data_IF_849448759074
#
_entry.id   IF_849448759074
#
_cell.length_a   1.000
_cell.length_b   1.000
_cell.length_c   1.000
_cell.angle_alpha   90.00
_cell.angle_beta   90.00
_cell.angle_gamma   90.00
#
_symmetry.space_group_name_H-M   'P 1'
#
loop_
_entity.id
_entity.type
_entity.pdbx_description
1 polymer ?
#
# COMPACT_ATOMS: atom_id res chain seq x y z
N UNK A 1 8.84 3.07 -24.57
CA UNK A 1 9.49 4.49 -24.29
C UNK A 1 9.78 4.43 -22.84
N UNK A 2 10.37 4.54 -21.73
CA UNK A 2 10.51 4.16 -20.17
C UNK A 2 9.19 5.02 -19.77
N UNK A 3 8.36 5.73 -20.66
CA UNK A 3 7.40 6.59 -20.03
C UNK A 3 5.74 5.84 -20.22
N UNK A 4 6.30 4.18 -20.25
CA UNK A 4 5.06 3.55 -20.45
C UNK A 4 5.00 2.40 -19.30
N UNK A 5 6.29 2.81 -18.33
CA UNK A 5 6.03 1.39 -16.91
C UNK A 5 4.98 1.78 -15.97
N UNK A 6 4.21 0.86 -16.31
CA UNK A 6 3.09 0.53 -15.55
C UNK A 6 3.60 0.37 -14.04
N UNK A 7 3.47 0.96 -13.04
CA UNK A 7 3.25 0.38 -11.88
C UNK A 7 2.23 -0.49 -11.18
N UNK A 8 2.66 -2.01 -11.77
CA UNK A 8 2.11 -3.12 -11.02
C UNK A 8 2.25 -3.35 -9.69
N UNK A 9 1.72 -4.12 -8.74
CA UNK A 9 2.70 -5.01 -7.35
C UNK A 9 4.25 -4.67 -7.52
N UNK A 10 4.79 -5.70 -8.85
CA UNK A 10 6.30 -5.63 -8.77
C UNK A 10 6.76 -6.19 -7.89
N UNK A 11 7.87 -5.58 -7.22
CA UNK A 11 8.50 -6.54 -6.62
C UNK A 11 7.64 -6.25 -4.53
N UNK A 12 6.87 -5.65 -4.72
CA UNK A 12 6.24 -5.91 -3.40
C UNK A 12 4.98 -7.14 -3.19
N UNK A 13 4.83 -7.81 -4.08
CA UNK A 13 4.13 -9.15 -4.72
C UNK A 13 5.15 -10.48 -4.78
N UNK A 14 4.52 -11.33 -4.28
CA UNK A 14 5.21 -12.54 -4.74
C UNK A 14 4.75 -13.17 -5.72
N UNK A 15 3.19 -12.51 -6.19
CA UNK A 15 2.69 -13.37 -7.48
C UNK A 15 3.04 -12.52 -8.12
N UNK A 16 3.91 -11.60 -8.26
CA UNK A 16 4.67 -10.45 -9.47
C UNK A 16 5.95 -10.63 -9.40
N UNK A 17 6.96 -9.71 -9.56
CA UNK A 17 8.36 -10.46 -9.17
C UNK A 17 8.92 -10.49 -7.94
N UNK A 18 8.08 -10.39 -6.85
CA UNK A 18 8.91 -10.14 -5.61
C UNK A 18 9.11 -11.76 -5.31
N UNK A 19 8.34 -13.05 -6.44
CA UNK A 19 9.33 -14.55 -5.64
C UNK A 19 10.81 -14.29 -6.41
N UNK A 20 11.27 -13.45 -7.70
CA UNK A 20 12.93 -13.47 -7.83
C UNK A 20 13.76 -12.67 -7.22
N UNK A 21 13.31 -12.14 -5.29
CA UNK A 21 14.50 -11.85 -4.76
C UNK A 21 15.29 -12.50 -4.14
N UNK A 22 16.90 -11.81 -3.86
CA UNK A 22 17.79 -12.58 -4.18
C UNK A 22 17.61 -13.76 -4.85
N UNK A 23 17.28 -14.03 -6.10
CA UNK A 23 17.64 -15.15 -7.12
C UNK A 23 16.76 -16.14 -6.83
N UNK A 24 15.72 -15.98 -6.20
CA UNK A 24 14.09 -16.39 -5.73
C UNK A 24 14.46 -17.44 -4.36
N UNK A 25 16.11 -16.95 -3.74
CA UNK A 25 16.43 -17.55 -2.18
C UNK A 25 15.61 -17.23 -1.09
N UNK A 26 15.07 -15.86 -1.37
CA UNK A 26 14.11 -14.62 -0.53
C UNK A 26 13.14 -13.85 -0.92
N UNK A 27 12.24 -15.01 -1.09
CA UNK A 27 10.92 -14.35 -1.67
C UNK A 27 10.25 -13.11 -0.92
N UNK A 28 10.01 -12.34 -1.81
CA UNK A 28 8.05 -11.21 -0.65
C UNK A 28 7.42 -12.28 -0.44
N UNK A 29 7.25 -11.94 1.25
CA UNK A 29 5.53 -12.52 1.54
C UNK A 29 4.34 -11.55 0.61
N UNK A 30 3.43 -12.50 0.51
CA UNK A 30 2.35 -12.49 -0.03
C UNK A 30 1.77 -10.93 0.48
N UNK A 31 1.06 -9.78 -0.35
CA UNK A 31 0.47 -8.47 -0.18
C UNK A 31 -0.74 -8.79 1.07
N UNK A 32 -1.44 -8.35 1.65
CA UNK A 32 -2.54 -8.35 1.97
C UNK A 32 -3.76 -8.45 1.31
N UNK A 33 -3.33 -7.97 -0.05
CA UNK A 33 -4.72 -8.42 -0.75
C UNK A 33 -4.63 -9.66 -1.05
N UNK A 34 -3.55 -10.23 -1.36
CA UNK A 34 -3.56 -11.49 -1.68
C UNK A 34 -3.86 -12.66 -0.41
N UNK A 35 -3.33 -12.42 0.97
CA UNK A 35 -3.89 -12.96 1.78
C UNK A 35 -5.37 -12.51 2.35
N UNK A 36 -5.82 -11.34 1.79
CA UNK A 36 -7.42 -11.58 2.03
C UNK A 36 -8.14 -12.63 1.15
N UNK A 37 -7.54 -12.83 0.14
CA UNK A 37 -8.40 -13.83 -1.09
C UNK A 37 -8.18 -14.89 -0.89
N UNK A 38 -7.31 -15.71 0.21
CA UNK A 38 -7.01 -16.99 0.64
C UNK A 38 -7.64 -16.71 1.81
N UNK A 39 -8.44 -15.79 2.17
CA UNK A 39 -9.12 -15.94 3.97
C UNK A 39 -8.19 -16.32 4.81
N UNK A 40 -6.94 -15.42 4.88
CA UNK A 40 -5.89 -15.60 5.86
C UNK A 40 -5.71 -14.91 6.59
N UNK A 41 -6.09 -13.46 6.27
CA UNK A 41 -6.21 -12.60 6.84
C UNK A 41 -7.74 -11.74 6.79
N UNK A 42 -8.24 -11.15 7.52
CA UNK A 42 -9.20 -10.16 7.89
C UNK A 42 -9.17 -8.41 7.52
N UNK A 43 -9.23 -8.13 6.34
CA UNK A 43 -9.33 -6.53 6.46
C UNK A 43 -10.04 -5.80 7.19
N UNK A 44 -9.67 -4.78 8.25
CA UNK A 44 -10.38 -3.86 8.92
C UNK A 44 -10.72 -2.67 8.23
N UNK A 45 -12.08 -2.83 8.00
CA UNK A 45 -12.63 -1.36 7.48
C UNK A 45 -13.12 -0.91 8.61
N UNK A 46 -12.48 0.73 8.82
CA UNK A 46 -12.95 1.73 9.42
C UNK A 46 -14.39 1.88 9.46
N UNK A 47 -14.84 2.31 10.52
CA UNK A 47 -16.55 3.01 10.38
C UNK A 47 -16.85 4.07 10.78
N UNK A 48 -15.48 4.58 11.99
CA UNK A 48 -15.64 6.16 13.03
C UNK A 48 -14.33 6.77 12.78
N UNK A 49 -14.27 8.13 12.70
CA UNK A 49 -13.09 8.43 12.76
C UNK A 49 -11.98 8.48 13.86
N UNK A 50 -10.94 8.14 13.89
CA UNK A 50 -10.01 8.31 15.17
C UNK A 50 -8.77 7.43 14.71
N UNK A 51 -7.38 7.17 15.94
CA UNK A 51 -6.31 6.56 15.48
C UNK A 51 -6.56 4.89 15.64
N UNK A 52 -5.76 4.66 14.12
CA UNK A 52 -5.47 2.94 14.20
C UNK A 52 -4.10 2.69 14.26
N UNK A 53 -3.69 1.53 14.83
CA UNK A 53 -2.60 1.16 14.57
C UNK A 53 -2.51 -0.51 13.65
N UNK A 54 -1.99 -0.28 12.96
CA UNK A 54 -1.42 -1.41 11.75
C UNK A 54 0.09 -2.14 12.26
N UNK A 55 -0.01 -3.74 12.65
CA UNK A 55 0.55 -4.49 13.16
C UNK A 55 1.72 -5.17 11.66
N UNK A 56 2.60 -5.37 11.59
CA UNK A 56 3.23 -6.38 10.71
C UNK A 56 2.68 -7.85 10.97
N UNK A 57 3.03 -8.54 9.69
CA UNK A 57 1.85 -9.82 9.35
C UNK A 57 2.50 -11.10 10.53
N UNK A 58 3.35 -11.01 10.80
CA UNK A 58 4.76 -11.88 11.60
C UNK A 58 4.22 -11.53 13.27
N UNK A 59 3.77 -10.54 13.37
CA UNK A 59 3.61 -9.85 14.93
C UNK A 59 2.24 -10.61 15.45
N UNK A 60 2.33 -11.08 16.65
CA UNK A 60 1.35 -11.12 17.41
C UNK A 60 0.74 -10.25 17.75
N UNK A 61 -0.51 -9.59 17.89
CA UNK A 61 -0.93 -8.42 18.29
C UNK A 61 -2.51 -8.40 17.97
N UNK A 62 -3.24 -7.65 19.21
CA UNK A 62 -4.61 -6.86 18.62
C UNK A 62 -5.08 -6.25 17.82
N UNK A 63 -3.83 -5.65 17.17
CA UNK A 63 -3.92 -4.71 15.63
C UNK A 63 -4.76 -5.74 15.11
N UNK A 64 -4.95 -4.73 13.71
CA UNK A 64 -5.27 -4.94 12.54
C UNK A 64 -4.00 -5.52 11.08
N UNK A 65 -4.01 -6.31 10.67
CA UNK A 65 -2.87 -6.65 9.87
C UNK A 65 -2.89 -5.65 8.34
N UNK A 66 -4.12 -4.97 8.17
CA UNK A 66 -4.50 -4.12 7.21
C UNK A 66 -5.76 -3.26 6.89
N UNK A 67 -5.70 -2.41 6.93
CA UNK A 67 -6.58 -1.76 6.71
C UNK A 67 -7.43 -1.36 5.39
N UNK A 68 -8.71 -1.60 5.23
CA UNK A 68 -9.54 -1.09 4.29
C UNK A 68 -10.48 0.34 3.78
N UNK A 69 -10.19 1.20 3.07
CA UNK A 69 -10.27 2.57 2.72
C UNK A 69 -11.50 2.19 1.67
N UNK A 70 -12.44 1.63 1.32
CA UNK A 70 -13.63 1.06 0.59
C UNK A 70 -13.70 2.27 -0.47
N UNK A 71 -14.20 2.35 -1.42
CA UNK A 71 -14.88 3.51 -2.52
C UNK A 71 -16.54 3.43 -2.37
N UNK A 72 -17.33 4.58 -1.66
CA UNK A 72 -18.94 4.40 -1.23
C UNK A 72 -19.44 4.65 -2.37
N UNK A 73 -18.96 4.44 -3.80
CA UNK A 73 -20.00 4.64 -4.87
C UNK A 73 -19.38 3.77 -5.73
N UNK A 74 -18.41 3.22 -5.72
CA UNK A 74 -17.74 1.92 -6.46
C UNK A 74 -17.44 0.42 -5.17
N UNK A 75 -18.07 0.10 -4.39
CA UNK A 75 -17.43 -1.09 -3.24
C UNK A 75 -16.42 -1.82 -4.02
N UNK A 76 -16.36 -2.25 -5.11
CA UNK A 76 -15.36 -2.87 -6.10
C UNK A 76 -14.32 -2.39 -5.90
N UNK A 77 -13.76 -0.71 -6.30
CA UNK A 77 -12.97 -0.53 -5.72
C UNK A 77 -12.36 0.76 -4.71
N UNK A 78 -11.23 0.12 -3.84
CA UNK A 78 -10.76 0.50 -2.76
C UNK A 78 -9.17 0.39 -2.39
N UNK A 79 -8.90 0.66 -1.22
CA UNK A 79 -7.37 0.76 -0.92
C UNK A 79 -7.00 0.03 -0.26
N UNK A 80 -5.76 -0.24 0.05
CA UNK A 80 -5.45 -1.59 1.18
C UNK A 80 -4.11 -0.79 1.95
N UNK A 81 -3.90 -0.29 3.09
CA UNK A 81 -3.06 -0.05 4.07
C UNK A 81 -2.30 -1.36 4.64
N UNK A 82 -1.56 -1.57 4.09
CA UNK A 82 -0.55 -2.53 4.73
C UNK A 82 0.83 -2.57 5.76
N UNK A 83 0.62 -2.77 7.27
CA UNK A 83 2.18 -2.83 7.76
C UNK A 83 3.72 -3.80 7.02
N UNK A 84 4.53 -3.38 6.11
CA UNK A 84 5.92 -3.86 5.92
C UNK A 84 6.72 -3.54 6.87
N UNK A 85 7.59 -5.25 7.78
CA UNK A 85 8.65 -4.89 8.27
C UNK A 85 9.55 -5.69 7.78
N UNK A 86 11.00 -5.59 8.07
CA UNK A 86 11.70 -6.62 7.97
C UNK A 86 11.36 -7.44 8.60
N UNK A 87 11.80 -8.82 8.57
CA UNK A 87 11.55 -9.51 9.82
C UNK A 87 12.65 -10.95 9.14
N UNK A 88 12.51 -12.16 10.10
CA UNK A 88 13.39 -13.55 10.09
C UNK A 88 12.56 -14.18 8.88
N UNK A 89 11.19 -14.02 8.50
CA UNK A 89 10.33 -14.57 7.78
C UNK A 89 10.69 -13.41 6.22
N UNK A 90 10.79 -12.18 6.02
CA UNK A 90 10.91 -11.23 5.11
C UNK A 90 12.24 -10.56 5.25
N UNK A 91 13.42 -11.17 5.29
CA UNK A 91 14.71 -10.32 5.57
C UNK A 91 15.25 -9.46 4.10
N UNK A 92 14.76 -9.80 3.51
CA UNK A 92 14.87 -9.35 1.73
C UNK A 92 13.95 -8.11 1.24
N UNK A 93 12.89 -7.42 2.46
CA UNK A 93 12.31 -6.57 2.66
C UNK A 93 12.70 -5.13 1.85
N UNK A 94 12.24 -4.20 1.08
CA UNK A 94 12.98 -3.38 0.26
C UNK A 94 13.35 -2.09 1.51
N UNK A 95 12.29 -2.31 2.45
CA UNK A 95 12.06 -1.06 3.32
C UNK A 95 11.20 -1.53 4.77
N UNK A 96 10.90 -0.46 5.38
CA UNK A 96 9.95 -0.48 5.99
C UNK A 96 8.45 0.70 6.42
N UNK A 97 7.59 0.36 6.77
CA UNK A 97 6.77 1.28 6.53
C UNK A 97 5.26 0.88 6.10
N UNK A 98 4.19 1.92 5.73
CA UNK A 98 2.96 1.23 4.97
C UNK A 98 3.13 1.29 4.11
N UNK A 99 2.50 0.19 2.86
CA UNK A 99 2.33 0.17 1.94
C UNK A 99 1.21 0.13 1.36
N UNK A 100 0.53 1.31 0.50
CA UNK A 100 -0.48 1.82 0.32
C UNK A 100 -1.17 1.08 -1.12
N UNK A 101 -1.70 0.23 -1.48
CA UNK A 101 -2.17 -0.46 -2.65
C UNK A 101 -3.51 -0.13 -3.24
N UNK A 102 -3.73 0.48 -4.56
CA UNK A 102 -4.92 0.51 -5.20
C UNK A 102 -5.34 -0.31 -5.74
N UNK A 103 -6.97 -0.49 -5.68
CA UNK A 103 -7.48 -2.27 -6.26
C UNK A 103 -9.08 -1.37 -6.77
N UNK A 104 -8.80 -1.59 -8.05
CA UNK A 104 -10.24 -1.63 -9.09
C UNK A 104 -10.54 -2.81 -9.36
N UNK A 105 -11.30 -3.29 -9.02
CA UNK A 105 -11.32 -5.08 -8.72
C UNK A 105 -12.78 -5.18 -10.20
N UNK A 106 -12.37 -6.14 -11.39
CA UNK A 106 -13.12 -6.19 -12.20
C UNK A 106 -13.21 -7.69 -12.63
N UNK A 107 -14.20 -8.61 -12.42
CA UNK A 107 -14.26 -10.09 -12.21
C UNK A 107 -13.17 -10.50 -13.51
N UNK A 108 -13.55 -10.06 -14.91
CA UNK A 108 -13.23 -10.75 -15.86
C UNK A 108 -11.54 -10.36 -16.30
N UNK A 109 -11.13 -8.67 -15.66
CA UNK A 109 -10.00 -8.45 -15.80
C UNK A 109 -9.20 -9.60 -14.67
N UNK A 110 -9.29 -9.95 -14.04
CA UNK A 110 -8.67 -11.51 -12.85
C UNK A 110 -8.64 -12.43 -13.75
N UNK A 111 -9.99 -13.10 -14.40
CA UNK A 111 -10.08 -13.92 -14.47
C UNK A 111 -9.37 -14.31 -16.22
N UNK A 112 -8.97 -13.54 -16.65
CA UNK A 112 -8.28 -13.55 -17.97
C UNK A 112 -7.22 -12.83 -17.83
N UNK A 113 -6.89 -12.41 -16.90
CA UNK A 113 -5.29 -11.99 -16.42
C UNK A 113 -4.33 -10.75 -17.39
N UNK A 114 -5.87 -9.81 -17.38
CA UNK A 114 -5.58 -8.41 -17.92
C UNK A 114 -5.81 -7.54 -16.89
N UNK A 115 -5.34 -7.96 -15.71
CA UNK A 115 -5.73 -7.02 -14.70
C UNK A 115 -5.17 -5.19 -14.97
N UNK A 116 -3.99 -5.42 -15.10
CA UNK A 116 -3.13 -3.84 -15.72
C UNK A 116 -2.54 -3.34 -17.10
N UNK A 117 -3.69 -4.20 -17.85
CA UNK A 117 -3.23 -3.84 -19.25
C UNK A 117 -3.96 -2.89 -19.95
N UNK A 118 -4.39 -2.02 -19.17
CA UNK A 118 -5.08 -0.15 -19.27
C UNK A 118 -4.61 0.29 -18.52
N UNK A 119 -3.56 1.05 -19.03
CA UNK A 119 -2.08 2.17 -18.61
C UNK A 119 -3.03 3.24 -17.63
N UNK A 120 -4.58 3.63 -17.92
CA UNK A 120 -5.05 5.00 -17.55
C UNK A 120 -6.28 4.22 -16.55
N UNK A 121 -5.85 2.76 -16.50
CA UNK A 121 -7.18 2.03 -15.57
C UNK A 121 -6.54 1.32 -15.04
N UNK A 122 -5.68 1.09 -13.73
CA UNK A 122 -4.72 -0.54 -13.46
C UNK A 122 -5.59 -0.91 -12.52
N UNK A 123 -5.85 -2.19 -12.92
CA UNK A 123 -6.72 -2.90 -11.35
C UNK A 123 -6.12 -3.11 -10.37
N UNK A 124 -4.90 -3.11 -9.98
CA UNK A 124 -4.12 -3.45 -9.06
C UNK A 124 -2.45 -2.66 -9.06
N UNK A 125 -2.65 -1.73 -8.21
CA UNK A 125 -1.46 -0.65 -8.14
C UNK A 125 -0.79 -0.23 -7.02
N UNK A 126 0.38 -0.32 -6.66
CA UNK A 126 1.05 0.40 -5.98
C UNK A 126 0.71 2.15 -5.92
N UNK A 127 0.32 2.24 -4.83
CA UNK A 127 0.78 3.94 -4.19
C UNK A 127 1.72 4.98 -3.84
N UNK A 128 2.97 4.80 -4.66
CA UNK A 128 4.09 5.32 -3.84
C UNK A 128 4.02 6.48 -3.27
N UNK A 129 4.52 6.64 -1.91
CA UNK A 129 5.01 7.51 -1.14
C UNK A 129 5.83 9.26 -1.94
N UNK A 130 6.74 8.72 -2.80
CA UNK A 130 7.23 9.45 -3.27
C UNK A 130 7.07 9.86 -4.68
N UNK A 131 5.36 9.72 -4.70
CA UNK A 131 5.11 9.50 -6.31
C UNK A 131 5.95 9.52 -7.56
N UNK A 132 6.43 8.39 -6.99
CA UNK A 132 7.65 7.95 -8.31
C UNK A 132 7.06 6.25 -8.79
N UNK A 133 6.92 6.41 -9.97
CA UNK A 133 6.28 5.04 -10.30
C UNK A 133 7.17 4.18 -10.80
N UNK A 134 8.46 5.04 -11.05
CA UNK A 134 9.81 4.06 -11.56
C UNK A 134 10.37 3.24 -10.95
N UNK A 135 10.52 2.25 -10.89
CA UNK A 135 11.90 1.25 -10.42
C UNK A 135 13.49 1.35 -10.95
N UNK A 136 13.47 2.72 -11.82
CA UNK A 136 14.73 2.83 -12.35
C UNK A 136 15.22 4.22 -11.64
N UNK A 137 16.29 4.34 -11.46
CA UNK A 137 16.97 5.65 -10.73
C UNK A 137 16.94 6.68 -11.66
N UNK A 138 17.74 8.11 -11.40
CA UNK A 138 17.78 8.65 -12.46
C UNK A 138 18.91 8.94 -13.61
N UNK A 139 19.52 7.73 -13.05
CA UNK A 139 20.76 7.51 -14.44
C UNK A 139 19.69 6.39 -15.39
N UNK A 140 18.70 5.78 -15.58
CA UNK A 140 17.83 5.01 -15.52
C UNK A 140 18.15 3.56 -15.27
N UNK A 141 18.43 3.17 -14.50
CA UNK A 141 19.53 1.77 -13.44
C UNK A 141 17.99 1.51 -13.11
N UNK A 142 18.15 0.24 -13.14
CA UNK A 142 16.95 -0.65 -11.89
C UNK A 142 17.95 -0.28 -10.56
N UNK A 143 16.99 -0.27 -9.43
CA UNK A 143 17.13 -0.08 -7.68
C UNK A 143 16.65 -0.48 -6.86
N UNK A 144 16.74 -1.56 -6.40
CA UNK A 144 15.91 -1.49 -4.68
C UNK A 144 15.61 -0.38 -4.10
N UNK A 145 16.67 0.95 -3.95
CA UNK A 145 16.48 2.26 -3.41
C UNK A 145 15.51 2.81 -4.12
N UNK A 146 14.88 2.45 -4.97
CA UNK A 146 13.64 3.61 -5.41
C UNK A 146 12.36 2.95 -4.83
N UNK A 147 12.39 1.54 -4.56
CA UNK A 147 10.98 0.86 -3.50
C UNK A 147 10.69 1.15 -2.08
N UNK A 148 12.03 2.10 -1.57
CA UNK A 148 11.84 2.59 -0.50
C UNK A 148 11.02 3.89 -0.59
N UNK A 149 11.14 4.48 -1.59
CA UNK A 149 9.91 5.74 -1.59
C UNK A 149 8.34 5.27 -1.74
N UNK A 150 8.57 4.25 -2.00
CA UNK A 150 6.90 3.86 -1.91
C UNK A 150 6.47 3.61 -0.31
N UNK A 151 6.30 3.64 0.87
CA UNK A 151 6.07 3.51 1.77
C UNK A 151 5.95 4.44 2.52
N UNK A 152 4.96 5.05 3.57
CA UNK A 152 4.65 6.00 4.15
C UNK A 152 5.23 5.41 5.71
N UNK A 153 5.37 6.59 6.62
CA UNK A 153 5.96 8.01 6.09
C UNK A 153 7.02 8.18 5.25
N UNK A 154 7.84 6.84 5.37
CA UNK A 154 9.01 6.77 4.38
C UNK A 154 10.21 7.55 4.40
N UNK A 155 11.20 7.51 3.68
CA UNK A 155 12.49 8.30 3.59
C UNK A 155 12.00 9.55 3.03
N UNK A 156 10.84 10.12 2.41
CA UNK A 156 10.31 11.34 2.21
C UNK A 156 9.48 11.76 3.06
N UNK A 157 9.17 11.28 4.20
CA UNK A 157 8.43 11.87 5.52
C UNK A 157 6.73 12.16 5.34
N UNK A 158 6.51 11.44 4.47
CA UNK A 158 5.33 11.79 3.56
C UNK A 158 3.84 10.90 4.92
N UNK A 159 3.30 12.02 5.36
CA UNK A 159 2.50 11.77 7.25
C UNK A 159 1.06 11.85 6.48
N UNK A 160 0.67 11.93 5.27
CA UNK A 160 -0.55 12.02 5.35
C UNK A 160 -1.14 11.79 3.87
N UNK A 161 -2.16 11.48 3.53
CA UNK A 161 -2.81 10.47 2.12
C UNK A 161 -4.06 11.12 2.18
N UNK A 162 -4.28 11.76 1.28
CA UNK A 162 -5.65 12.30 0.98
C UNK A 162 -6.23 12.50 -0.65
N UNK A 163 -7.38 12.64 -0.75
CA UNK A 163 -7.67 13.43 -2.25
C UNK A 163 -6.78 14.01 -2.81
N UNK A 164 -6.23 14.91 -1.63
CA UNK A 164 -5.70 16.18 -2.56
C UNK A 164 -4.48 16.35 -2.17
N UNK A 165 -3.42 15.39 -1.78
CA UNK A 165 -2.49 15.47 -1.45
C UNK A 165 -1.31 14.80 -2.98
N UNK A 166 0.08 14.88 -3.00
CA UNK A 166 0.54 13.85 -3.96
C UNK A 166 1.66 13.07 -3.15
N UNK A 167 1.45 11.71 -3.49
CA UNK A 167 0.53 10.87 -4.05
C UNK A 167 -1.24 11.13 -3.38
N UNK A 168 -2.22 10.61 -4.23
CA UNK A 168 -3.56 11.14 -3.67
C UNK A 168 -4.35 9.86 -3.53
N UNK A 169 -5.41 9.80 -3.08
CA UNK A 169 -6.45 9.01 -2.97
C UNK A 169 -7.33 8.92 -3.96
N UNK A 170 -7.16 9.57 -5.36
CA UNK A 170 -8.01 9.80 -6.33
C UNK A 170 -8.71 7.94 -6.54
N UNK A 171 -10.10 8.07 -7.18
CA UNK A 171 -10.70 6.80 -7.83
C UNK A 171 -11.63 7.29 -8.89
N UNK A 172 -11.45 5.76 -9.38
CA UNK A 172 -12.04 6.01 -11.16
C UNK A 172 -13.49 6.25 -10.88
N UNK A 173 -14.40 5.82 -9.55
CA UNK A 173 -15.55 6.57 -9.76
C UNK A 173 -15.64 6.80 -8.21
N UNK A 174 -16.42 8.53 -8.80
CA UNK A 174 -16.75 9.48 -8.06
C UNK A 174 -15.32 10.55 -7.71
N UNK A 175 -13.87 10.10 -8.11
CA UNK A 175 -12.63 10.91 -8.62
C UNK A 175 -12.46 11.15 -7.05
N UNK A 176 -12.84 11.23 -5.86
CA UNK A 176 -12.75 11.29 -4.50
C UNK A 176 -12.99 10.31 -3.62
N UNK A 177 -11.82 9.25 -3.05
CA UNK A 177 -12.50 8.50 -2.49
C UNK A 177 -12.92 9.22 -0.33
N UNK A 178 -12.48 10.22 -0.38
CA UNK A 178 -12.76 10.69 0.67
C UNK A 178 -12.80 10.47 2.10
N UNK A 179 -11.40 9.76 2.36
CA UNK A 179 -11.45 8.85 3.34
C UNK A 179 -9.84 9.06 3.67
N UNK A 180 -9.69 10.62 4.11
CA UNK A 180 -8.11 10.34 4.54
C UNK A 180 -7.60 10.35 5.44
N UNK A 181 -6.32 10.18 5.65
CA UNK A 181 -5.55 9.81 6.77
C UNK A 181 -4.33 10.70 6.60
N UNK A 182 -3.93 11.46 8.35
CA UNK A 182 -3.36 12.07 8.64
C UNK A 182 -2.24 11.99 9.67
N UNK A 183 -1.02 12.14 9.67
CA UNK A 183 -0.36 11.62 10.94
C UNK A 183 0.04 10.43 11.11
N UNK A 184 1.17 10.02 9.90
CA UNK A 184 1.07 8.84 9.67
C UNK A 184 2.97 8.44 10.24
N UNK A 185 2.69 7.74 11.55
CA UNK A 185 3.80 7.38 12.48
C UNK A 185 4.26 5.90 11.85
N UNK A 186 5.35 5.73 12.11
CA UNK A 186 6.21 4.34 12.51
C UNK A 186 7.10 4.73 13.47
N UNK A 187 6.69 3.82 14.53
CA UNK A 187 7.22 3.43 16.39
C UNK A 187 7.35 2.00 16.27
N UNK A 188 8.51 1.62 16.59
CA UNK A 188 9.01 0.14 16.71
C UNK A 188 8.47 -1.11 15.86
N UNK A 189 8.24 -0.40 15.05
CA UNK A 189 7.73 -0.97 13.41
C UNK A 189 5.92 -1.42 13.77
N UNK A 190 5.57 -0.09 13.98
CA UNK A 190 3.83 -0.47 14.40
C UNK A 190 3.55 0.86 13.43
N UNK A 191 2.50 0.76 12.51
CA UNK A 191 2.43 2.06 11.50
C UNK A 191 0.87 2.11 12.39
N UNK A 192 0.76 3.53 12.63
CA UNK A 192 0.13 4.45 13.26
C UNK A 192 -0.59 5.63 12.66
N UNK A 193 -1.66 5.84 12.40
CA UNK A 193 -2.02 7.01 11.42
C UNK A 193 -3.56 7.36 12.21
N UNK A 194 -4.33 8.50 11.83
CA UNK A 194 -5.80 9.17 12.13
C UNK A 194 -6.27 9.16 10.62
N UNK A 195 -7.09 8.15 10.99
CA UNK A 195 -8.67 8.27 9.99
C UNK A 195 -9.27 9.27 9.86
N UNK A 196 -9.58 10.22 9.29
CA UNK A 196 -10.80 11.05 8.65
C UNK A 196 -10.82 12.49 9.76
N UNK A 197 -10.02 12.51 10.39
CA UNK A 197 -10.69 13.78 11.65
C UNK A 197 -8.86 14.16 12.06
N UNK A 198 -8.61 15.19 11.22
CA UNK A 198 -7.36 15.83 11.56
C UNK A 198 -7.34 16.64 12.72
N UNK A 199 -8.07 16.83 13.52
CA UNK A 199 -8.56 17.84 14.74
C UNK A 199 -7.52 17.24 15.90
N UNK A 200 -7.83 15.23 15.62
CA UNK A 200 -7.41 14.51 16.62
C UNK A 200 -5.71 14.61 16.83
N UNK A 201 -5.05 15.85 15.46
CA UNK A 201 -3.66 15.47 15.23
C UNK A 201 -3.27 15.97 16.26
N UNK A 202 -1.96 15.72 17.11
CA UNK A 202 -1.30 16.46 18.02
C UNK A 202 -2.16 16.26 19.44
N UNK A 203 -3.14 15.57 19.64
CA UNK A 203 -3.74 15.23 20.79
C UNK A 203 -3.06 14.64 21.76
N UNK A 204 -2.39 14.63 22.79
CA UNK A 204 -1.69 13.16 23.53
C UNK A 204 -3.00 12.93 24.25
N UNK A 205 -3.18 11.60 24.03
CA UNK A 205 -4.10 10.70 25.00
C UNK A 205 -3.47 10.31 25.75
N UNK A 206 -3.54 10.96 27.27
CA UNK A 206 -2.63 10.52 28.55
C UNK A 206 -3.35 9.26 29.04
#
# INVERSE_FOLDING_TARGET
SVADLIQSPDYWSVMDYGQYMYDGYAPIGYSAYERSLMGWIKLYEPQEPGYISISPFDKATNNPKAVLLRNDENPAEYYILENRQPSTWFPSLMGNGMLVTHIDYVTSKWQYNTVNNDPNRQGYQIVPADNNKSPYNDEGKFSFECFKGDLFPGTYNMTELTDDTSPSTNVYAGNKLGKPIYDIKEEEGIITFCYKDPSLVGINFV
#
